data_IF_991527055040
#
_entry.id   IF_991527055040
#
_cell.length_a   1.000
_cell.length_b   1.000
_cell.length_c   1.000
_cell.angle_alpha   90.00
_cell.angle_beta   90.00
_cell.angle_gamma   90.00
#
_symmetry.space_group_name_H-M   'P 1'
#
loop_
_entity.id
_entity.type
_entity.pdbx_description
1 polymer ?
#
# COMPACT_ATOMS: atom_id res chain seq x y z
N UNK A 1 -18.96 -21.20 25.65
CA UNK A 1 -17.51 -20.77 25.00
C UNK A 1 -17.46 -19.49 26.15
N UNK A 2 -17.36 -19.64 27.85
CA UNK A 2 -17.42 -18.69 28.78
C UNK A 2 -16.85 -19.77 30.18
N UNK A 3 -16.15 -20.62 29.68
CA UNK A 3 -15.57 -21.39 30.96
C UNK A 3 -15.14 -20.52 32.30
N UNK A 4 -13.59 -19.86 31.34
CA UNK A 4 -12.43 -19.86 32.49
C UNK A 4 -12.18 -17.92 32.25
N UNK A 5 -13.42 -17.20 31.89
CA UNK A 5 -12.69 -15.83 31.79
C UNK A 5 -12.91 -15.06 33.41
N UNK A 6 -11.77 -14.56 34.34
CA UNK A 6 -12.00 -14.25 35.34
C UNK A 6 -12.69 -12.60 35.35
N UNK A 7 -12.30 -12.21 34.40
CA UNK A 7 -13.33 -10.91 34.54
C UNK A 7 -13.81 -10.89 32.56
N UNK A 8 -15.42 -9.82 32.57
CA UNK A 8 -16.04 -9.68 31.50
C UNK A 8 -14.52 -8.82 30.59
N UNK A 9 -14.53 -8.56 29.27
CA UNK A 9 -13.95 -7.73 28.43
C UNK A 9 -14.01 -6.56 28.26
N UNK A 10 -13.47 -5.66 28.80
CA UNK A 10 -13.89 -4.23 28.46
C UNK A 10 -14.18 -3.50 27.59
N UNK A 11 -15.62 -2.77 28.18
CA UNK A 11 -16.70 -2.23 26.97
C UNK A 11 -15.97 -1.91 25.13
N UNK A 12 -14.56 -0.98 25.86
CA UNK A 12 -14.17 -0.55 24.73
C UNK A 12 -13.46 -1.49 23.33
N UNK A 13 -13.15 -2.78 24.16
CA UNK A 13 -12.41 -3.85 23.11
C UNK A 13 -14.06 -4.19 22.26
N UNK A 14 -15.24 -4.24 22.99
CA UNK A 14 -15.53 -5.27 21.88
C UNK A 14 -16.57 -4.02 21.26
N UNK A 15 -16.66 -2.74 21.15
CA UNK A 15 -16.86 -1.65 20.61
C UNK A 15 -15.99 -2.08 19.44
N UNK A 16 -14.52 -1.65 19.29
CA UNK A 16 -13.63 -2.09 18.25
C UNK A 16 -13.75 -3.52 17.84
N UNK A 17 -14.22 -4.32 18.28
CA UNK A 17 -13.65 -5.50 17.39
C UNK A 17 -15.20 -5.60 16.90
N UNK A 18 -16.41 -4.91 17.13
CA UNK A 18 -17.94 -5.17 16.43
C UNK A 18 -17.79 -4.05 15.41
N UNK A 19 -16.59 -3.01 15.43
CA UNK A 19 -16.70 -1.61 14.56
C UNK A 19 -16.04 -2.51 13.49
N UNK A 20 -15.19 -3.10 13.86
CA UNK A 20 -14.02 -3.78 12.58
C UNK A 20 -14.94 -5.12 11.48
N UNK A 21 -15.60 -6.19 12.60
CA UNK A 21 -16.10 -7.08 12.11
C UNK A 21 -17.53 -6.62 11.16
N UNK A 22 -17.96 -5.75 11.34
CA UNK A 22 -19.16 -5.16 10.87
C UNK A 22 -18.56 -4.39 9.79
N UNK A 23 -17.51 -4.02 9.44
CA UNK A 23 -17.18 -2.99 7.80
C UNK A 23 -16.64 -4.66 6.77
N UNK A 24 -15.95 -5.78 7.54
CA UNK A 24 -15.49 -6.62 7.07
C UNK A 24 -16.63 -7.38 6.56
N UNK A 25 -17.56 -7.75 7.12
CA UNK A 25 -18.79 -8.40 6.32
C UNK A 25 -19.59 -7.61 5.46
N UNK A 26 -19.69 -6.57 5.89
CA UNK A 26 -19.88 -5.37 4.84
C UNK A 26 -19.42 -5.21 3.21
N UNK A 27 -18.22 -5.12 3.41
CA UNK A 27 -17.31 -6.08 2.51
C UNK A 27 -17.27 -6.64 1.67
N UNK A 28 -17.92 -7.94 2.49
CA UNK A 28 -17.75 -9.44 2.15
C UNK A 28 -19.28 -9.61 1.35
N UNK A 29 -20.47 -9.01 1.52
CA UNK A 29 -21.56 -8.98 1.16
C UNK A 29 -21.67 -8.31 -0.23
N UNK A 30 -20.92 -7.17 -0.82
CA UNK A 30 -20.73 -6.33 -1.45
C UNK A 30 -20.07 -7.26 -2.51
N UNK A 31 -19.02 -8.13 -1.88
CA UNK A 31 -17.81 -8.90 -2.84
C UNK A 31 -16.74 -7.49 -3.48
N UNK A 32 -17.13 -6.85 -2.03
CA UNK A 32 -15.94 -5.48 -2.88
C UNK A 32 -14.19 -6.39 -2.48
N UNK A 33 -13.34 -5.90 -3.23
CA UNK A 33 -11.68 -6.32 -3.29
C UNK A 33 -11.21 -5.04 -2.71
N UNK A 34 -10.79 -4.96 -1.76
CA UNK A 34 -10.09 -4.24 -1.08
C UNK A 34 -8.41 -4.61 -1.03
N UNK A 35 -7.36 -3.69 -1.33
CA UNK A 35 -6.15 -3.94 -0.87
C UNK A 35 -6.18 -3.70 0.52
N UNK A 36 -6.43 -4.80 1.55
CA UNK A 36 -6.25 -4.27 2.94
C UNK A 36 -4.18 -4.19 3.90
N UNK A 37 -3.70 -4.90 2.51
CA UNK A 37 -2.27 -4.47 2.93
C UNK A 37 -1.79 -3.07 3.04
N UNK A 38 -1.97 -2.64 1.96
CA UNK A 38 -1.42 -1.27 1.21
C UNK A 38 -2.15 0.07 2.29
N UNK A 39 -3.46 -0.43 2.51
CA UNK A 39 -4.40 0.10 3.31
C UNK A 39 -4.02 0.16 4.71
N UNK A 40 -3.26 -0.77 5.28
CA UNK A 40 -3.08 -1.01 6.77
C UNK A 40 -1.60 -0.17 6.64
N UNK A 41 -0.80 -0.50 6.52
CA UNK A 41 0.46 0.32 5.91
C UNK A 41 0.31 1.52 5.96
N UNK A 42 -0.73 2.30 4.69
CA UNK A 42 -0.88 3.57 5.34
C UNK A 42 -1.93 4.41 5.97
N UNK A 43 -2.36 3.88 6.90
CA UNK A 43 -3.16 4.00 8.02
C UNK A 43 -2.05 3.83 9.28
N UNK A 44 -0.90 3.04 9.41
CA UNK A 44 -0.55 2.80 10.71
C UNK A 44 0.88 3.55 10.66
N UNK A 45 1.27 4.03 9.13
CA UNK A 45 2.53 5.34 9.09
C UNK A 45 1.82 6.25 9.62
N UNK A 46 0.82 7.00 9.15
CA UNK A 46 -0.09 7.81 9.43
C UNK A 46 -0.25 7.98 11.11
N UNK A 47 -0.33 7.20 11.56
CA UNK A 47 -0.87 6.92 13.13
C UNK A 47 0.10 7.19 13.92
N UNK A 48 -0.63 8.53 14.93
CA UNK A 48 0.30 9.40 15.67
C UNK A 48 -0.26 9.15 17.01
N UNK A 49 0.14 8.52 18.18
CA UNK A 49 -0.28 8.17 19.38
C UNK A 49 0.03 9.36 19.93
N UNK A 50 -1.28 9.94 20.85
CA UNK A 50 -1.82 11.04 21.01
C UNK A 50 -2.96 11.66 21.00
N UNK A 51 -3.74 12.66 21.76
CA UNK A 51 -5.02 13.34 21.46
C UNK A 51 -4.78 14.60 21.16
N UNK A 52 -3.79 14.44 19.92
CA UNK A 52 -4.11 15.53 18.75
C UNK A 52 -3.96 15.05 17.08
N UNK A 53 -5.60 15.74 16.61
CA UNK A 53 -6.05 15.91 15.48
C UNK A 53 -6.23 14.42 14.96
N UNK A 54 -7.45 13.72 14.78
CA UNK A 54 -7.78 12.43 13.60
C UNK A 54 -7.58 13.35 12.63
N UNK A 55 -6.66 13.31 11.50
CA UNK A 55 -7.18 13.72 10.73
C UNK A 55 -7.89 12.52 9.55
N UNK A 56 -8.83 12.90 8.53
CA UNK A 56 -9.43 11.78 7.80
C UNK A 56 -8.44 11.33 7.16
N UNK A 57 -8.37 10.26 7.00
CA UNK A 57 -7.63 9.71 5.57
C UNK A 57 -8.58 9.06 4.49
N UNK A 58 -8.05 9.65 3.57
CA UNK A 58 -8.95 9.84 2.08
C UNK A 58 -8.00 8.42 1.76
N UNK A 59 -9.11 6.97 1.46
CA UNK A 59 -8.86 5.97 1.49
C UNK A 59 -9.13 5.52 -0.27
N UNK A 60 -9.61 6.70 -0.60
CA UNK A 60 -9.75 6.91 -2.13
C UNK A 60 -8.78 7.20 -3.33
N UNK A 61 -7.61 7.49 -2.41
CA UNK A 61 -6.39 7.87 -3.53
C UNK A 61 -5.57 6.95 -3.78
N UNK A 62 -5.84 6.27 -4.95
CA UNK A 62 -5.40 4.75 -5.82
C UNK A 62 -3.95 5.70 -5.80
N UNK A 63 -3.28 5.06 -5.18
CA UNK A 63 -1.64 5.22 -5.21
C UNK A 63 -1.56 3.79 -6.74
N UNK A 64 -1.26 4.87 -8.09
CA UNK A 64 -0.65 4.41 -8.82
C UNK A 64 0.33 4.00 -9.14
N UNK A 65 1.06 3.27 -8.34
CA UNK A 65 2.57 3.44 -8.25
C UNK A 65 3.00 1.68 -8.97
N UNK A 66 2.19 0.86 -9.43
CA UNK A 66 2.43 -0.20 -10.18
C UNK A 66 2.44 -0.25 -11.44
N UNK A 67 2.85 0.32 -12.40
CA UNK A 67 3.50 0.33 -13.55
C UNK A 67 4.32 0.65 -14.24
N UNK A 68 5.39 0.20 -13.99
CA UNK A 68 6.78 0.34 -14.69
C UNK A 68 7.17 -0.77 -15.45
N UNK A 69 6.07 -1.52 -16.17
CA UNK A 69 6.49 -2.41 -16.92
C UNK A 69 7.60 -1.96 -17.99
N UNK A 70 8.71 -1.76 -17.66
CA UNK A 70 9.63 -0.97 -18.81
C UNK A 70 10.04 -2.49 -19.57
N UNK A 71 9.51 -2.86 -20.43
CA UNK A 71 9.80 -3.97 -21.72
C UNK A 71 10.71 -2.92 -22.18
N UNK A 72 12.35 -3.22 -22.45
CA UNK A 72 12.63 -2.54 -23.68
C UNK A 72 14.00 -3.28 -23.97
N UNK A 73 12.92 -4.30 -24.95
CA UNK A 73 13.43 -4.60 -25.90
C UNK A 73 13.30 -4.17 -27.29
N UNK A 74 14.48 -3.10 -27.68
CA UNK A 74 14.43 -2.21 -28.82
C UNK A 74 16.01 -2.35 -29.46
N UNK A 75 16.47 -3.77 -30.31
CA UNK A 75 17.01 -3.45 -31.09
C UNK A 75 18.57 -2.26 -31.75
N UNK A 76 19.27 -3.04 -31.34
CA UNK A 76 20.44 -2.14 -31.54
C UNK A 76 20.69 -2.39 -33.23
N UNK A 77 20.43 -1.77 -33.98
CA UNK A 77 20.72 -2.00 -35.73
C UNK A 77 20.90 -0.86 -36.02
N UNK A 78 22.11 -0.25 -36.37
CA UNK A 78 22.49 0.95 -37.72
C UNK A 78 24.32 0.77 -37.21
N UNK A 79 25.01 0.50 -38.39
CA UNK A 79 26.01 1.33 -38.67
C UNK A 79 26.19 2.26 -38.95
N UNK A 80 27.31 2.55 -38.67
CA UNK A 80 28.06 3.94 -40.10
C UNK A 80 28.52 4.51 -39.35
N UNK A 81 30.17 5.06 -39.37
CA UNK A 81 30.84 5.88 -39.81
C UNK A 81 31.31 7.29 -39.32
N UNK A 82 32.50 7.15 -39.44
CA UNK A 82 33.55 8.36 -39.44
C UNK A 82 33.74 9.29 -38.06
N UNK A 83 35.00 9.24 -37.67
CA UNK A 83 36.15 9.95 -37.57
C UNK A 83 37.82 9.51 -37.03
N UNK A 84 38.62 9.70 -38.30
CA UNK A 84 39.84 9.44 -38.20
C UNK A 84 40.08 11.28 -37.53
N UNK A 85 41.21 11.23 -36.18
CA UNK A 85 41.94 12.32 -36.08
C UNK A 85 43.14 11.83 -35.12
N UNK A 86 44.21 11.53 -35.58
CA UNK A 86 45.43 11.76 -35.38
C UNK A 86 45.46 12.30 -34.26
N UNK A 87 46.76 11.33 -33.34
CA UNK A 87 48.18 11.67 -33.15
C UNK A 87 48.59 10.39 -32.39
N UNK A 88 49.78 10.14 -33.60
CA UNK A 88 50.62 10.20 -33.93
C UNK A 88 51.43 10.72 -32.59
N UNK A 89 52.58 9.49 -31.59
CA UNK A 89 53.76 9.73 -31.91
C UNK A 89 54.56 10.84 -31.03
N UNK A 90 55.16 10.27 -29.50
CA UNK A 90 56.97 10.43 -29.13
C UNK A 90 56.63 9.74 -27.82
#
# INVERSE_FOLDING_TARGET
MLEHRLKSPPKEVYSLHRKLSGAYLLAAKLNAVVSCGALFESIYDAYEFGEEGFEDIDIDSVNDSDNQIGDSSSDNTSESQQNDVKKSTA
#
